data_IF_977337380532
#
_entry.id   IF_977337380532
#
_cell.length_a   1.000
_cell.length_b   1.000
_cell.length_c   1.000
_cell.angle_alpha   90.00
_cell.angle_beta   90.00
_cell.angle_gamma   90.00
#
_symmetry.space_group_name_H-M   'P 1'
#
loop_
_entity.id
_entity.type
_entity.pdbx_description
1 polymer ?
#
# COMPACT_ATOMS: atom_id res chain seq x y z
N UNK A 1 -1.54 29.51 -32.77
CA UNK A 1 -0.60 28.94 -32.11
C UNK A 1 -1.11 28.32 -30.73
N UNK A 2 -0.44 26.84 -30.75
CA UNK A 2 -0.18 26.32 -29.31
C UNK A 2 0.96 26.44 -28.48
N UNK A 3 0.96 27.18 -27.29
CA UNK A 3 2.19 27.23 -26.61
C UNK A 3 2.75 25.77 -26.13
N UNK A 4 3.84 25.35 -26.83
CA UNK A 4 4.56 24.15 -25.52
C UNK A 4 4.48 24.61 -24.51
N UNK A 5 3.65 23.52 -23.78
CA UNK A 5 3.60 23.65 -22.67
C UNK A 5 5.12 23.04 -22.24
N UNK A 6 6.33 23.44 -21.24
CA UNK A 6 7.52 22.68 -20.80
C UNK A 6 7.49 22.33 -19.86
N UNK A 7 6.94 21.35 -19.51
CA UNK A 7 7.41 20.19 -18.49
C UNK A 7 8.13 20.67 -17.81
N UNK A 8 7.96 20.30 -16.17
CA UNK A 8 8.65 20.48 -15.17
C UNK A 8 9.18 22.52 -15.61
N UNK A 9 8.82 23.40 -15.68
CA UNK A 9 8.99 24.74 -15.43
C UNK A 9 9.44 25.35 -13.86
N UNK A 10 8.78 24.43 -12.75
CA UNK A 10 8.64 24.76 -11.32
C UNK A 10 7.78 25.66 -10.85
N UNK A 11 7.07 26.10 -11.59
CA UNK A 11 6.09 26.75 -11.11
C UNK A 11 5.16 26.59 -10.33
N UNK A 12 4.47 26.82 -9.28
CA UNK A 12 3.72 26.04 -8.36
C UNK A 12 2.22 26.42 -9.17
N UNK A 13 1.73 25.01 -9.00
CA UNK A 13 0.44 24.54 -9.88
C UNK A 13 -0.62 25.70 -8.31
N UNK A 14 -1.30 26.67 -9.20
CA UNK A 14 -2.74 27.18 -8.67
C UNK A 14 -3.57 26.48 -8.14
N UNK A 15 -3.43 25.74 -8.93
CA UNK A 15 -5.13 24.31 -8.74
C UNK A 15 -4.52 23.61 -9.88
N UNK A 16 -4.94 21.70 -9.31
CA UNK A 16 -4.91 20.35 -10.10
C UNK A 16 -5.78 20.68 -11.48
N UNK A 17 -6.92 21.32 -11.37
CA UNK A 17 -7.95 21.28 -12.16
C UNK A 17 -8.64 21.91 -12.16
N UNK A 18 -9.55 22.33 -13.01
CA UNK A 18 -10.86 23.08 -12.62
C UNK A 18 -12.31 22.59 -11.84
N UNK A 19 -12.35 21.42 -12.06
CA UNK A 19 -13.26 20.10 -11.60
C UNK A 19 -12.72 19.84 -10.41
N UNK A 20 -11.74 19.62 -9.63
CA UNK A 20 -11.40 19.12 -8.52
C UNK A 20 -10.71 20.39 -7.72
N UNK A 21 -11.07 20.31 -6.47
CA UNK A 21 -10.49 20.92 -5.58
C UNK A 21 -9.14 19.91 -4.48
N UNK A 22 -8.23 20.58 -4.47
CA UNK A 22 -6.90 19.64 -3.35
C UNK A 22 -7.48 20.09 -1.45
N UNK A 23 -7.87 19.12 -0.86
CA UNK A 23 -7.75 19.29 0.56
C UNK A 23 -6.77 18.08 0.92
N UNK A 24 -5.93 18.60 2.44
CA UNK A 24 -5.25 17.74 2.99
C UNK A 24 -5.85 16.63 4.05
N UNK A 25 -5.96 15.41 3.38
CA UNK A 25 -7.34 14.71 3.98
C UNK A 25 -6.67 13.94 4.96
N UNK A 26 -5.75 14.61 6.15
CA UNK A 26 -5.71 14.28 7.20
C UNK A 26 -5.21 15.09 8.52
N UNK A 27 -5.03 15.15 9.83
CA UNK A 27 -5.34 16.11 10.80
C UNK A 27 -3.78 16.81 10.67
N UNK A 28 -3.96 17.90 11.29
CA UNK A 28 -2.19 18.56 11.98
C UNK A 28 -1.97 17.79 12.63
N UNK A 29 -0.40 17.57 12.66
CA UNK A 29 0.80 16.98 13.14
C UNK A 29 0.29 15.48 13.24
N UNK A 30 -0.27 15.01 12.15
CA UNK A 30 -0.03 13.27 11.68
C UNK A 30 -0.06 13.39 10.25
N UNK A 31 1.65 12.92 9.87
CA UNK A 31 2.41 13.07 8.87
C UNK A 31 2.95 11.81 8.25
N UNK A 32 1.97 10.42 8.02
CA UNK A 32 2.01 9.31 7.80
C UNK A 32 2.74 9.13 6.21
N UNK A 33 4.02 7.85 6.44
CA UNK A 33 4.49 7.93 5.35
C UNK A 33 3.97 7.05 4.69
N UNK A 34 2.54 7.57 3.90
CA UNK A 34 1.51 6.27 3.55
C UNK A 34 2.38 5.19 2.50
N UNK A 35 1.91 3.91 2.91
CA UNK A 35 2.67 3.04 1.86
C UNK A 35 0.92 2.67 1.17
N UNK A 36 0.11 2.17 1.43
CA UNK A 36 -1.16 1.67 0.77
C UNK A 36 -2.34 2.63 1.79
N UNK A 37 -3.47 2.61 1.14
CA UNK A 37 -4.83 2.68 1.30
C UNK A 37 -5.93 2.25 0.43
N UNK A 38 -7.08 2.42 1.48
CA UNK A 38 -8.44 1.70 1.54
C UNK A 38 -9.26 2.41 1.90
N UNK A 39 -10.61 1.77 1.38
CA UNK A 39 -11.49 2.46 2.17
C UNK A 39 -12.34 1.36 2.86
N UNK A 40 -12.81 1.68 4.02
CA UNK A 40 -14.15 0.68 5.05
C UNK A 40 -14.92 0.84 4.35
N UNK A 41 -16.09 -0.25 4.82
CA UNK A 41 -17.42 -0.21 4.30
C UNK A 41 -18.17 0.60 4.99
N UNK A 42 -17.97 1.63 6.05
CA UNK A 42 -18.80 2.66 6.73
C UNK A 42 -17.94 3.90 5.96
N UNK A 43 -16.90 3.83 5.01
CA UNK A 43 -16.67 5.09 4.25
C UNK A 43 -15.83 5.53 4.99
N UNK A 44 -14.67 5.03 6.10
CA UNK A 44 -13.61 5.80 6.46
C UNK A 44 -12.33 5.06 5.60
N UNK A 45 -11.60 6.35 5.40
CA UNK A 45 -10.14 5.51 5.46
C UNK A 45 -9.35 4.82 6.13
N UNK A 46 -8.91 3.44 5.37
CA UNK A 46 -7.58 2.69 6.10
C UNK A 46 -6.72 3.33 5.58
N UNK A 47 -5.59 3.56 6.24
CA UNK A 47 -3.97 3.53 5.52
C UNK A 47 -2.85 2.80 6.41
N UNK A 48 -1.71 2.06 5.50
CA UNK A 48 -0.98 1.91 6.54
C UNK A 48 0.81 2.22 6.28
N UNK A 49 1.31 2.14 6.93
CA UNK A 49 2.67 3.47 7.03
C UNK A 49 3.66 2.50 6.80
N UNK A 50 4.63 3.25 5.94
CA UNK A 50 6.08 2.77 5.81
C UNK A 50 7.05 2.93 6.57
N UNK A 51 6.80 3.14 7.84
CA UNK A 51 7.85 3.78 8.95
C UNK A 51 8.01 2.80 9.84
N UNK A 52 9.18 2.46 10.65
CA UNK A 52 9.40 1.64 11.68
C UNK A 52 8.65 0.59 12.32
N UNK A 53 7.38 1.46 12.78
CA UNK A 53 6.73 1.25 13.65
C UNK A 53 5.75 -0.02 12.73
N UNK A 54 5.57 0.26 11.67
CA UNK A 54 4.37 -0.46 10.63
C UNK A 54 3.26 -0.47 11.09
N UNK A 55 2.52 1.25 10.79
CA UNK A 55 1.38 0.63 11.63
C UNK A 55 0.36 0.82 10.87
N UNK A 56 -1.22 0.75 11.06
CA UNK A 56 -2.13 0.63 10.40
C UNK A 56 -3.16 1.31 11.05
N UNK A 57 -3.52 2.75 10.69
CA UNK A 57 -4.46 3.69 10.73
C UNK A 57 -5.84 4.04 10.26
N UNK A 58 -7.15 4.19 11.02
CA UNK A 58 -8.42 4.51 10.65
C UNK A 58 -8.70 5.72 10.30
N UNK A 59 -8.23 6.52 9.36
CA UNK A 59 -9.07 7.77 9.68
C UNK A 59 -10.23 8.49 9.02
N UNK A 60 -11.25 8.90 9.95
CA UNK A 60 -12.44 9.23 9.74
C UNK A 60 -12.79 10.49 9.62
N UNK A 61 -14.07 10.68 8.88
CA UNK A 61 -13.91 12.22 8.75
C UNK A 61 -13.72 12.96 7.01
N UNK A 62 -12.61 12.03 6.78
CA UNK A 62 -11.82 12.55 5.33
C UNK A 62 -12.72 12.76 3.80
N UNK A 63 -13.94 12.36 3.85
CA UNK A 63 -14.85 12.78 3.22
C UNK A 63 -16.19 14.00 3.40
N UNK A 64 -15.41 14.67 4.51
CA UNK A 64 -16.37 15.76 4.67
C UNK A 64 -15.64 17.08 4.69
N UNK A 65 -14.28 17.20 3.95
CA UNK A 65 -13.71 18.28 3.32
C UNK A 65 -13.26 19.09 4.38
N UNK A 66 -13.55 18.76 5.68
CA UNK A 66 -12.92 19.47 7.19
C UNK A 66 -11.73 19.01 8.28
N UNK A 67 -10.37 19.80 7.02
CA UNK A 67 -9.81 19.05 8.02
C UNK A 67 -9.53 18.49 10.18
N UNK A 68 -10.27 20.06 10.38
CA UNK A 68 -10.47 19.85 11.59
C UNK A 68 -10.99 19.00 12.47
N UNK A 69 -12.19 18.13 11.24
CA UNK A 69 -13.05 16.98 12.16
C UNK A 69 -12.60 15.13 12.05
N UNK A 70 -11.62 15.58 10.73
CA UNK A 70 -10.83 14.26 10.53
C UNK A 70 -10.42 13.94 12.12
N UNK A 71 -10.40 12.44 12.70
CA UNK A 71 -9.85 11.56 13.40
C UNK A 71 -8.86 10.66 13.08
N UNK A 72 -8.14 10.01 13.99
CA UNK A 72 -7.08 9.03 13.70
C UNK A 72 -7.00 8.03 14.53
N UNK A 73 -7.18 6.55 14.28
CA UNK A 73 -7.03 6.15 15.45
C UNK A 73 -6.02 4.80 14.73
N UNK A 74 -4.84 4.56 15.52
CA UNK A 74 -4.13 3.56 15.15
C UNK A 74 -4.53 2.22 15.59
N UNK A 75 -5.01 1.29 14.29
CA UNK A 75 -5.55 -0.53 14.89
C UNK A 75 -4.45 -1.25 14.73
N UNK A 76 -3.33 -1.19 14.22
CA UNK A 76 -2.15 -2.60 14.45
C UNK A 76 -0.93 -1.76 14.17
N UNK A 77 0.06 -2.27 14.64
CA UNK A 77 1.37 -1.63 14.34
C UNK A 77 2.00 -2.66 14.50
N UNK A 78 3.64 -3.08 14.22
CA UNK A 78 4.28 -3.87 14.01
C UNK A 78 4.73 -4.79 13.25
N UNK A 79 4.04 -4.32 11.88
CA UNK A 79 3.85 -4.77 10.80
C UNK A 79 5.52 -4.61 9.58
N UNK A 80 5.83 -5.40 8.74
CA UNK A 80 7.28 -5.80 8.25
C UNK A 80 7.08 -4.53 6.94
N UNK A 81 7.09 -3.17 6.87
CA UNK A 81 7.62 -2.60 5.73
C UNK A 81 6.11 -2.80 5.16
N UNK A 82 4.61 -2.32 5.53
CA UNK A 82 3.33 -2.95 4.91
C UNK A 82 3.61 -1.60 3.90
N UNK A 83 2.99 -1.58 2.28
CA UNK A 83 2.61 -1.03 1.06
C UNK A 83 1.78 -1.31 0.45
N UNK A 84 1.40 -2.20 0.96
CA UNK A 84 -0.37 -2.63 0.43
C UNK A 84 -1.30 -2.81 1.17
N UNK A 85 -2.84 -2.31 1.46
CA UNK A 85 -3.93 -2.99 2.13
C UNK A 85 -4.98 -2.75 1.14
N UNK A 86 -6.18 -3.89 1.49
CA UNK A 86 -7.10 -3.64 1.00
C UNK A 86 -8.16 -4.69 2.04
N UNK A 87 -9.27 -3.68 1.61
CA UNK A 87 -10.53 -4.18 2.41
C UNK A 87 -10.95 -5.33 1.23
N UNK A 88 -11.28 -6.39 1.84
CA UNK A 88 -12.62 -7.07 1.02
C UNK A 88 -13.40 -7.85 1.88
N UNK A 89 -14.71 -7.62 1.58
CA UNK A 89 -15.78 -8.24 2.55
C UNK A 89 -15.88 -7.61 4.12
N UNK A 90 -15.11 -5.97 3.90
CA UNK A 90 -15.09 -5.78 5.96
C UNK A 90 -14.06 -6.37 6.16
N UNK A 91 -13.14 -7.60 5.75
CA UNK A 91 -11.55 -7.71 6.18
C UNK A 91 -10.61 -6.87 5.64
N UNK A 92 -9.63 -7.11 6.49
CA UNK A 92 -8.45 -5.89 6.34
C UNK A 92 -7.44 -6.84 5.70
N UNK A 93 -6.69 -6.63 4.72
CA UNK A 93 -5.69 -7.53 4.19
C UNK A 93 -4.46 -6.55 4.34
N UNK A 94 -3.01 -6.84 4.66
CA UNK A 94 -2.07 -6.01 4.30
C UNK A 94 -1.07 -6.79 3.86
N UNK A 95 -0.28 -6.34 2.63
CA UNK A 95 0.78 -6.80 1.73
C UNK A 95 1.88 -6.11 2.58
N UNK A 96 2.95 -7.13 3.24
CA UNK A 96 4.02 -6.69 4.06
C UNK A 96 5.14 -7.64 2.78
N UNK A 97 6.65 -6.95 3.60
CA UNK A 97 8.17 -7.56 2.74
C UNK A 97 7.70 -8.93 2.81
N UNK A 98 7.29 -9.70 3.01
CA UNK A 98 7.74 -11.22 3.12
C UNK A 98 6.13 -11.99 3.64
N UNK A 99 4.71 -11.45 3.16
CA UNK A 99 3.75 -11.94 3.44
C UNK A 99 2.65 -11.24 3.20
N UNK A 100 1.41 -11.59 2.55
CA UNK A 100 0.04 -11.28 2.91
C UNK A 100 -0.32 -11.47 4.40
N UNK A 101 -1.11 -10.54 5.01
CA UNK A 101 -1.07 -10.87 6.18
C UNK A 101 -2.90 -10.08 6.27
N UNK A 102 -3.77 -11.13 7.33
CA UNK A 102 -4.99 -10.29 7.51
C UNK A 102 -4.90 -9.74 8.73
N UNK A 103 -5.44 -8.60 9.00
CA UNK A 103 -5.61 -8.49 10.48
C UNK A 103 -7.10 -8.77 11.13
N UNK A 104 -7.01 -8.98 11.98
CA UNK A 104 -8.74 -9.37 12.71
C UNK A 104 -8.64 -9.21 13.77
N UNK A 105 -9.86 -8.08 14.31
CA UNK A 105 -10.49 -8.05 15.59
C UNK A 105 -11.39 -8.63 16.48
N UNK A 106 -10.90 -9.63 17.26
CA UNK A 106 -12.04 -10.21 17.94
C UNK A 106 -13.00 -10.07 18.84
N UNK A 107 -12.59 -8.60 18.89
CA UNK A 107 -13.80 -8.11 20.31
C UNK A 107 -14.85 -7.06 19.84
N UNK A 108 -14.60 -6.52 18.47
CA UNK A 108 -14.75 -5.26 18.36
C UNK A 108 -14.74 -3.60 18.70
N UNK A 109 -13.11 -4.21 19.37
CA UNK A 109 -12.62 -2.29 19.67
C UNK A 109 -11.93 -1.37 18.98
N UNK A 110 -12.01 -2.17 17.52
CA UNK A 110 -10.65 -1.30 16.37
C UNK A 110 -9.70 -1.91 17.04
N UNK A 111 -9.41 -2.69 17.76
CA UNK A 111 -7.76 -2.92 17.90
C UNK A 111 -7.56 -4.16 17.44
N UNK A 112 -6.42 -4.76 16.62
CA UNK A 112 -6.68 -5.97 15.88
C UNK A 112 -5.69 -6.49 17.07
N UNK A 113 -6.41 -7.99 17.47
CA UNK A 113 -6.23 -9.26 18.18
C UNK A 113 -4.96 -9.97 17.56
N UNK A 114 -5.37 -10.53 16.15
CA UNK A 114 -4.64 -11.39 15.33
C UNK A 114 -4.13 -11.12 14.15
N UNK A 115 -2.48 -11.43 13.76
CA UNK A 115 -2.16 -10.81 12.53
C UNK A 115 -2.42 -12.72 12.14
N UNK A 116 -2.88 -12.78 11.17
CA UNK A 116 -3.25 -14.34 10.71
C UNK A 116 -2.34 -14.15 9.60
N UNK A 117 -0.90 -15.22 9.03
CA UNK A 117 -0.84 -14.97 8.06
C UNK A 117 -1.62 -15.77 6.65
N UNK A 118 -1.74 -15.30 5.50
CA UNK A 118 -2.71 -15.71 4.30
C UNK A 118 -1.72 -16.22 3.77
N UNK A 119 -0.58 -15.62 2.83
CA UNK A 119 0.19 -16.18 2.03
C UNK A 119 1.70 -15.47 2.40
N UNK A 120 2.37 -16.54 2.13
CA UNK A 120 3.92 -16.28 2.78
C UNK A 120 4.95 -17.22 1.71
N UNK A 121 6.16 -16.99 1.68
CA UNK A 121 7.20 -17.90 1.25
C UNK A 121 8.19 -17.81 0.20
N UNK A 122 7.69 -16.55 -0.36
CA UNK A 122 8.68 -15.84 -1.64
C UNK A 122 9.84 -15.82 -1.06
N UNK A 123 10.38 -15.29 -1.52
CA UNK A 123 12.12 -14.56 -1.39
C UNK A 123 12.01 -13.56 -0.85
N UNK A 124 12.39 -13.46 0.43
CA UNK A 124 13.05 -12.00 0.94
C UNK A 124 14.60 -12.26 1.81
N UNK A 125 15.06 -11.22 1.60
CA UNK A 125 16.53 -11.18 2.43
C UNK A 125 16.85 -9.70 3.24
N UNK A 126 17.36 -9.50 3.94
CA UNK A 126 17.74 -8.30 4.70
C UNK A 126 17.90 -6.86 3.55
N UNK A 127 17.75 -7.31 2.66
CA UNK A 127 18.04 -5.84 1.40
C UNK A 127 17.53 -5.14 1.53
N UNK A 128 17.53 -3.63 1.98
CA UNK A 128 16.58 -2.55 2.00
C UNK A 128 15.25 -2.39 0.75
N UNK A 129 15.94 -2.67 -0.20
CA UNK A 129 14.98 -2.35 -1.11
C UNK A 129 13.99 -3.46 -1.85
N UNK A 130 14.11 -4.55 -1.15
CA UNK A 130 13.26 -5.79 -1.65
C UNK A 130 11.99 -5.42 -1.33
N UNK A 131 11.03 -4.55 -1.35
CA UNK A 131 9.69 -4.05 -1.41
C UNK A 131 8.89 -5.29 -1.74
N UNK A 132 7.55 -5.38 -1.33
CA UNK A 132 6.80 -5.65 -1.58
C UNK A 132 5.18 -4.59 -1.79
N UNK A 133 5.09 -4.31 -2.70
CA UNK A 133 4.09 -3.16 -3.54
C UNK A 133 2.70 -3.69 -3.47
N UNK A 134 1.97 -2.36 -3.42
CA UNK A 134 0.75 -2.09 -4.06
C UNK A 134 -0.42 -3.84 -3.32
N UNK A 135 -1.66 -3.71 -3.40
CA UNK A 135 -2.68 -4.59 -3.08
C UNK A 135 -3.80 -4.19 -3.87
N UNK A 136 -4.11 -5.07 -4.90
CA UNK A 136 -5.27 -5.52 -5.52
C UNK A 136 -6.46 -6.42 -5.55
N UNK A 137 -7.84 -6.34 -5.42
CA UNK A 137 -8.33 -7.35 -5.33
C UNK A 137 -8.90 -7.80 -6.83
N UNK A 138 -9.08 -8.58 -7.34
CA UNK A 138 -10.10 -9.27 -8.11
C UNK A 138 -10.48 -10.68 -8.37
N UNK A 139 -11.68 -11.08 -8.52
CA UNK A 139 -11.91 -12.30 -8.76
C UNK A 139 -11.82 -13.77 -8.22
N UNK A 140 -11.83 -13.24 -6.79
CA UNK A 140 -10.79 -14.25 -5.91
C UNK A 140 -9.36 -14.07 -5.34
N UNK A 141 -8.93 -13.12 -5.83
CA UNK A 141 -7.32 -13.63 -5.93
C UNK A 141 -6.69 -11.75 -5.45
N UNK A 142 -5.39 -11.83 -4.85
CA UNK A 142 -4.99 -10.71 -4.58
C UNK A 142 -3.56 -10.44 -5.55
N UNK A 143 -3.16 -9.34 -5.77
CA UNK A 143 -2.36 -9.35 -6.71
C UNK A 143 -1.27 -7.90 -6.33
N UNK A 144 -0.04 -8.12 -6.22
CA UNK A 144 0.98 -7.09 -5.60
C UNK A 144 1.85 -7.16 -6.58
N UNK A 145 3.45 -6.78 -6.14
CA UNK A 145 4.44 -6.48 -6.86
C UNK A 145 6.01 -6.88 -5.69
N UNK A 146 6.47 -7.27 -6.44
CA UNK A 146 8.29 -7.67 -5.50
C UNK A 146 8.94 -6.71 -6.53
N UNK A 147 9.48 -5.86 -5.51
CA UNK A 147 11.08 -5.02 -6.02
C UNK A 147 12.16 -6.19 -6.08
N UNK A 148 13.04 -5.66 -6.55
CA UNK A 148 14.44 -6.39 -6.53
C UNK A 148 15.11 -5.95 -5.75
N UNK A 149 16.15 -6.47 -5.10
CA UNK A 149 17.43 -6.31 -4.48
C UNK A 149 18.24 -5.29 -4.88
N UNK A 150 18.37 -4.00 -4.61
CA UNK A 150 19.76 -3.18 -4.63
C UNK A 150 20.24 -2.30 -3.61
N UNK A 151 21.77 -2.16 -4.38
CA UNK A 151 22.73 -2.12 -3.47
C UNK A 151 22.49 -0.24 -3.65
N UNK A 152 22.93 0.02 -2.43
CA UNK A 152 23.28 1.74 -2.20
C UNK A 152 23.63 2.32 -3.17
N UNK A 153 23.40 3.26 -4.31
CA UNK A 153 23.21 4.00 -5.49
C UNK A 153 23.23 3.38 -6.45
N UNK A 154 22.39 2.45 -6.32
CA UNK A 154 20.90 2.32 -7.23
C UNK A 154 21.72 1.05 -8.46
N UNK A 155 22.59 0.45 -8.29
CA UNK A 155 23.29 -0.82 -8.91
C UNK A 155 22.46 -1.96 -8.35
N UNK A 156 21.84 -2.69 -9.21
CA UNK A 156 21.08 -4.17 -8.65
C UNK A 156 21.99 -4.99 -8.35
N UNK A 157 21.56 -5.92 -7.37
CA UNK A 157 22.61 -6.91 -6.82
C UNK A 157 22.63 -7.96 -7.34
N UNK A 158 23.61 -9.07 -7.71
CA UNK A 158 23.72 -10.01 -8.11
C UNK A 158 24.37 -11.13 -6.88
N UNK A 159 23.78 -12.13 -7.07
CA UNK A 159 22.95 -12.91 -7.66
C UNK A 159 21.75 -12.01 -7.03
N UNK A 160 20.33 -12.08 -7.60
CA UNK A 160 18.91 -11.50 -7.31
C UNK A 160 18.33 -12.85 -7.44
N UNK A 161 17.40 -12.64 -5.84
CA UNK A 161 16.24 -13.69 -5.64
C UNK A 161 15.27 -14.10 -6.78
N UNK A 162 14.66 -15.12 -7.22
CA UNK A 162 14.34 -15.81 -8.30
C UNK A 162 12.40 -14.75 -8.32
N UNK A 163 12.48 -15.00 -7.16
CA UNK A 163 11.04 -14.88 -6.44
C UNK A 163 10.76 -12.69 -7.16
N UNK A 164 11.63 -12.06 -7.02
CA UNK A 164 11.66 -10.67 -7.07
C UNK A 164 11.63 -10.24 -8.58
N UNK A 165 11.47 -8.87 -9.06
CA UNK A 165 11.06 -8.47 -10.15
C UNK A 165 9.76 -9.03 -10.57
N UNK A 166 8.63 -9.14 -10.03
CA UNK A 166 7.55 -9.94 -10.47
C UNK A 166 5.82 -9.41 -9.72
N UNK A 167 5.19 -10.02 -10.79
CA UNK A 167 3.71 -9.73 -9.95
C UNK A 167 3.39 -10.83 -9.69
N UNK A 168 2.89 -11.26 -8.26
CA UNK A 168 2.73 -12.22 -7.31
C UNK A 168 1.15 -12.44 -7.33
N UNK A 169 0.63 -13.30 -7.44
CA UNK A 169 -1.09 -13.30 -7.45
C UNK A 169 -1.20 -14.62 -6.79
N UNK A 170 -2.09 -14.10 -5.72
CA UNK A 170 -2.12 -14.77 -3.83
C UNK A 170 -3.83 -15.20 -3.90
N UNK A 171 -3.80 -16.40 -3.77
CA UNK A 171 -5.29 -16.97 -3.26
C UNK A 171 -5.51 -16.67 -1.64
N UNK A 172 -6.76 -16.84 -1.33
CA UNK A 172 -7.40 -16.88 -0.01
C UNK A 172 -7.06 -17.80 0.62
N UNK A 173 -6.70 -19.12 0.14
CA UNK A 173 -5.95 -20.19 1.00
C UNK A 173 -4.52 -20.37 0.80
N UNK A 174 -4.13 -19.34 0.39
CA UNK A 174 -2.21 -18.95 0.97
C UNK A 174 -1.52 -19.76 -0.13
N UNK A 175 -2.50 -20.10 -1.71
CA UNK A 175 -1.67 -20.31 -2.85
C UNK A 175 -1.44 -19.40 -3.79
N UNK A 176 -0.19 -19.21 -4.20
CA UNK A 176 0.37 -18.25 -4.89
C UNK A 176 1.08 -18.72 -6.06
N UNK A 177 1.13 -17.60 -7.40
CA UNK A 177 1.56 -17.81 -8.47
C UNK A 177 2.67 -16.58 -8.67
N UNK A 178 3.27 -16.64 -9.72
CA UNK A 178 4.09 -15.53 -10.12
C UNK A 178 4.01 -15.29 -11.37
N UNK A 179 2.72 -14.04 -11.98
CA UNK A 179 2.29 -14.05 -13.41
C UNK A 179 2.69 -13.22 -14.39
N UNK A 180 4.27 -12.16 -13.60
CA UNK A 180 4.89 -11.77 -14.60
C UNK A 180 5.82 -11.39 -14.22
N UNK A 181 7.50 -11.53 -14.60
CA UNK A 181 8.76 -11.48 -14.26
C UNK A 181 9.30 -9.95 -15.07
N UNK A 182 11.02 -9.84 -14.74
CA UNK A 182 11.61 -8.76 -15.51
C UNK A 182 11.48 -7.24 -15.24
N UNK A 183 10.75 -7.38 -13.97
CA UNK A 183 10.39 -5.84 -13.53
C UNK A 183 11.42 -5.64 -12.17
N UNK A 184 11.99 -4.42 -12.46
CA UNK A 184 12.99 -3.98 -11.00
C UNK A 184 12.19 -3.31 -9.64
N UNK A 185 11.67 -2.25 -10.12
CA UNK A 185 10.97 -1.89 -8.94
C UNK A 185 9.62 -1.32 -9.09
N UNK A 186 8.44 -2.24 -9.47
CA UNK A 186 7.36 -2.13 -9.85
C UNK A 186 6.75 -1.55 -8.24
N UNK A 187 6.60 -0.33 -8.02
CA UNK A 187 5.91 0.71 -7.47
C UNK A 187 4.19 0.86 -8.02
N UNK A 188 3.75 -0.14 -6.81
CA UNK A 188 1.96 0.05 -7.47
C UNK A 188 1.68 -0.62 -8.45
N UNK A 189 0.27 -1.03 -8.48
CA UNK A 189 -0.70 -2.07 -9.45
C UNK A 189 -2.34 -1.44 -8.74
N UNK A 190 -2.51 -1.42 -10.59
CA UNK A 190 -3.95 -0.99 -10.40
C UNK A 190 -4.56 -2.14 -11.15
N UNK A 191 -6.14 -2.39 -11.24
CA UNK A 191 -6.90 -3.00 -12.39
C UNK A 191 -7.65 -2.10 -13.23
N UNK A 192 -7.75 -2.84 -14.22
CA UNK A 192 -7.68 -1.96 -15.72
C UNK A 192 -9.06 -1.76 -15.87
N UNK A 193 -9.92 -0.86 -16.61
CA UNK A 193 -11.43 -1.10 -17.01
C UNK A 193 -11.71 -2.14 -17.85
N UNK A 194 -12.62 -2.93 -17.61
CA UNK A 194 -13.15 -4.15 -18.36
C UNK A 194 -14.22 -4.34 -17.89
#
# INVERSE_FOLDING_TARGET
ELKKAIPGDGSLLSDVHPSYDIFTARPEGFEPKVGGMDWLPDGRLIICNWEPDGGVYVLDGVQGNDREKITVKRIAAGLAEPLGVKVVDGRIFILQKQELTELIDHDGDEIIDEYRTVANGWGVTSNFHEFAFGLVYKDGYFYGTLATAINPGGASTQPQNHDRGTVIKMSMDGTYEFIARGLRTPNGIGLGID
#
